data_IF_305086792933
#
_entry.id   IF_305086792933
#
_cell.length_a   1.000
_cell.length_b   1.000
_cell.length_c   1.000
_cell.angle_alpha   90.00
_cell.angle_beta   90.00
_cell.angle_gamma   90.00
#
_symmetry.space_group_name_H-M   'P 1'
#
loop_
_entity.id
_entity.type
_entity.pdbx_description
1 polymer ?
#
# COMPACT_ATOMS: atom_id res chain seq x y z
N UNK A 1 5.06 63.64 -9.18
CA UNK A 1 5.46 63.01 -7.97
C UNK A 1 6.41 62.25 -8.03
N UNK A 2 7.24 61.84 -7.42
CA UNK A 2 8.82 61.54 -7.78
C UNK A 2 9.14 60.40 -6.97
N UNK A 3 9.44 59.18 -7.48
CA UNK A 3 10.18 57.95 -6.85
C UNK A 3 9.88 56.93 -5.61
N UNK A 4 9.93 56.12 -5.63
CA UNK A 4 11.44 55.12 -5.45
C UNK A 4 10.94 53.89 -6.21
N UNK A 5 12.12 53.56 -6.65
CA UNK A 5 12.52 52.38 -7.39
C UNK A 5 13.93 52.21 -7.58
N UNK A 6 13.98 50.51 -6.52
CA UNK A 6 15.37 49.90 -7.09
C UNK A 6 16.77 49.89 -5.95
N UNK A 7 16.85 48.73 -5.67
CA UNK A 7 18.23 48.24 -4.88
C UNK A 7 19.15 48.87 -4.32
N UNK A 8 19.57 47.59 -3.09
CA UNK A 8 21.07 47.62 -3.47
C UNK A 8 21.62 46.44 -2.86
N UNK A 9 22.50 45.00 -3.55
CA UNK A 9 23.28 44.12 -2.89
C UNK A 9 24.16 44.72 -1.96
N UNK A 10 24.60 44.04 -1.60
CA UNK A 10 26.24 43.71 -1.12
C UNK A 10 26.39 44.62 -0.02
N UNK A 11 26.54 44.35 1.52
CA UNK A 11 27.80 44.23 2.15
C UNK A 11 27.57 43.09 3.58
N UNK A 12 28.03 42.02 3.73
CA UNK A 12 29.58 41.76 3.75
C UNK A 12 30.00 41.98 5.64
N UNK A 13 30.18 40.21 5.73
CA UNK A 13 30.72 39.53 6.65
C UNK A 13 30.30 39.72 8.26
N UNK A 14 30.35 38.52 8.46
CA UNK A 14 31.04 37.70 10.15
C UNK A 14 30.02 35.82 9.73
N UNK A 15 31.27 35.38 8.93
CA UNK A 15 32.18 34.95 9.91
C UNK A 15 31.48 33.64 10.87
N UNK A 16 30.19 32.68 10.63
CA UNK A 16 30.72 31.27 11.06
C UNK A 16 30.82 30.40 10.67
N UNK A 17 31.94 29.76 10.13
CA UNK A 17 32.51 28.43 10.19
C UNK A 17 32.48 27.78 10.78
N UNK A 18 31.29 27.13 11.30
CA UNK A 18 31.19 26.14 11.98
C UNK A 18 31.57 24.69 11.32
N UNK A 19 32.61 24.24 11.46
CA UNK A 19 32.92 22.82 10.64
C UNK A 19 32.09 22.17 11.63
N UNK A 20 31.16 21.66 10.38
CA UNK A 20 30.47 19.90 11.25
C UNK A 20 31.72 19.14 10.36
N UNK A 21 32.43 18.52 11.08
CA UNK A 21 33.23 17.30 10.64
C UNK A 21 32.05 16.02 10.48
N UNK A 22 31.22 15.40 9.38
CA UNK A 22 30.31 14.73 9.75
C UNK A 22 31.10 13.47 9.59
N UNK A 23 31.78 12.88 10.01
CA UNK A 23 32.34 10.99 9.31
C UNK A 23 31.51 10.72 9.00
N UNK A 24 31.45 10.49 7.04
CA UNK A 24 30.63 9.68 6.79
C UNK A 24 31.32 8.30 7.04
N UNK A 25 30.19 7.32 7.54
CA UNK A 25 30.12 6.00 7.67
C UNK A 25 29.97 5.51 6.38
N UNK A 26 30.90 4.63 5.70
CA UNK A 26 30.50 3.93 4.45
C UNK A 26 29.55 3.02 4.48
N UNK A 27 28.58 3.20 3.66
CA UNK A 27 27.53 1.80 3.92
C UNK A 27 27.98 0.87 3.38
N UNK A 28 27.69 0.05 4.73
CA UNK A 28 28.33 -1.01 5.09
C UNK A 28 28.01 -2.19 3.74
N UNK A 29 28.45 -2.92 3.18
CA UNK A 29 29.04 -4.07 1.59
C UNK A 29 26.93 -4.07 1.77
N UNK A 30 27.32 -3.90 -0.04
CA UNK A 30 25.57 -4.61 -0.57
C UNK A 30 25.38 -5.83 0.18
N UNK A 31 24.30 -6.12 1.18
CA UNK A 31 23.30 -6.94 1.80
C UNK A 31 23.29 -7.73 0.63
N UNK A 32 24.05 -9.50 0.60
CA UNK A 32 24.21 -10.24 -0.68
C UNK A 32 23.07 -10.94 -0.52
N UNK A 33 22.05 -10.87 -0.90
CA UNK A 33 20.40 -11.05 -0.96
C UNK A 33 20.60 -12.52 -1.94
N UNK A 34 20.41 -13.65 -0.63
CA UNK A 34 21.18 -14.92 -1.08
C UNK A 34 20.38 -15.29 -2.15
N UNK A 35 21.13 -15.35 -3.41
CA UNK A 35 20.86 -16.86 -4.10
C UNK A 35 19.70 -17.41 -3.91
N UNK A 36 18.43 -16.71 -4.23
CA UNK A 36 16.90 -17.62 -4.38
C UNK A 36 16.54 -17.14 -5.78
N UNK A 37 17.19 -18.44 -6.17
CA UNK A 37 17.07 -18.74 -7.98
C UNK A 37 15.60 -17.92 -8.57
N UNK A 38 15.60 -17.52 -9.77
CA UNK A 38 14.44 -16.79 -10.30
C UNK A 38 13.69 -18.13 -10.32
N UNK A 39 12.53 -18.22 -9.45
CA UNK A 39 11.21 -18.79 -9.59
C UNK A 39 11.06 -18.55 -11.40
N UNK A 40 11.08 -19.47 -12.12
CA UNK A 40 10.98 -20.06 -13.46
C UNK A 40 9.67 -20.27 -13.21
N UNK A 41 8.53 -19.24 -13.25
CA UNK A 41 7.08 -19.26 -14.01
C UNK A 41 7.41 -20.23 -15.51
N UNK A 42 7.25 -21.06 -15.06
CA UNK A 42 6.85 -22.07 -16.17
C UNK A 42 5.38 -22.17 -16.99
N UNK A 43 5.51 -21.38 -18.00
CA UNK A 43 4.02 -21.10 -17.98
C UNK A 43 3.78 -22.54 -18.43
N UNK A 44 2.61 -23.50 -18.00
CA UNK A 44 1.71 -24.53 -18.36
C UNK A 44 -0.13 -24.32 -18.06
N UNK A 45 -0.95 -23.85 -18.86
CA UNK A 45 -2.27 -24.04 -19.15
C UNK A 45 -3.14 -22.67 -18.34
N UNK A 46 -3.59 -21.86 -19.13
CA UNK A 46 -4.94 -21.23 -18.76
C UNK A 46 -5.75 -21.86 -17.42
N UNK A 47 -5.54 -20.75 -16.33
CA UNK A 47 -5.66 -21.33 -15.41
C UNK A 47 -7.40 -21.57 -15.33
N UNK A 48 -8.14 -22.52 -15.20
CA UNK A 48 -9.68 -23.15 -15.38
C UNK A 48 -10.10 -22.44 -13.63
N UNK A 49 -10.80 -21.54 -13.26
CA UNK A 49 -11.28 -20.78 -12.06
C UNK A 49 -11.26 -22.37 -10.78
N UNK A 50 -12.00 -23.43 -11.21
CA UNK A 50 -12.06 -24.39 -10.50
C UNK A 50 -10.68 -25.39 -9.72
N UNK A 51 -9.80 -25.17 -10.39
CA UNK A 51 -8.50 -25.94 -10.06
C UNK A 51 -7.46 -24.66 -8.95
N UNK A 52 -8.44 -23.34 -8.56
CA UNK A 52 -7.53 -22.47 -7.98
C UNK A 52 -8.23 -22.80 -6.08
N UNK A 53 -9.37 -23.06 -6.53
CA UNK A 53 -9.97 -23.12 -4.50
C UNK A 53 -9.45 -24.51 -4.41
N UNK A 54 -9.42 -25.90 -5.39
CA UNK A 54 -8.57 -26.61 -4.87
C UNK A 54 -7.63 -26.71 -4.72
N UNK A 55 -6.54 -25.92 -5.07
CA UNK A 55 -5.04 -25.69 -4.92
C UNK A 55 -4.59 -24.69 -3.41
N UNK A 56 -5.55 -24.14 -3.54
CA UNK A 56 -5.82 -23.46 -2.08
C UNK A 56 -5.72 -23.57 -0.90
N UNK A 57 -7.04 -25.24 -0.65
CA UNK A 57 -6.89 -26.22 -0.19
C UNK A 57 -6.11 -27.07 -0.04
N UNK A 58 -5.06 -27.62 -0.69
CA UNK A 58 -3.49 -28.15 -0.34
C UNK A 58 -2.52 -27.05 -0.12
N UNK A 59 -2.44 -25.96 -0.23
CA UNK A 59 -1.30 -25.18 0.41
C UNK A 59 -1.42 -24.29 2.09
N UNK A 60 -2.68 -25.37 2.63
CA UNK A 60 -3.06 -25.06 4.15
C UNK A 60 -1.92 -25.50 4.94
N UNK A 61 -1.01 -26.40 5.11
CA UNK A 61 0.06 -27.32 5.59
C UNK A 61 1.58 -26.58 5.15
N UNK A 62 1.62 -25.57 5.63
CA UNK A 62 2.40 -24.64 5.68
C UNK A 62 2.58 -23.06 5.39
N UNK A 63 2.29 -22.42 6.62
CA UNK A 63 2.06 -20.94 6.26
C UNK A 63 3.40 -20.33 6.56
N UNK A 64 3.84 -20.35 5.91
CA UNK A 64 5.66 -19.63 5.69
C UNK A 64 5.58 -18.39 5.16
N UNK A 65 4.74 -17.83 4.35
CA UNK A 65 4.84 -16.58 3.70
C UNK A 65 2.97 -15.53 4.33
N UNK A 66 3.87 -14.63 3.78
CA UNK A 66 2.30 -13.44 3.71
C UNK A 66 1.48 -13.77 3.07
N UNK A 67 1.81 -14.22 2.25
CA UNK A 67 0.59 -14.48 0.83
C UNK A 67 -0.23 -15.96 1.17
N UNK A 68 0.52 -17.07 1.65
CA UNK A 68 -0.32 -18.01 2.10
C UNK A 68 -1.13 -17.49 3.56
N UNK A 69 -0.84 -16.65 3.64
CA UNK A 69 -1.51 -16.68 5.55
C UNK A 69 -2.21 -15.89 4.92
N UNK A 70 -2.78 -14.52 4.16
CA UNK A 70 -3.62 -13.62 3.49
C UNK A 70 -4.49 -14.80 2.58
N UNK A 71 -4.30 -15.33 1.82
CA UNK A 71 -5.16 -16.70 0.71
C UNK A 71 -5.61 -17.18 2.03
N UNK A 72 -5.26 -17.82 3.17
CA UNK A 72 -5.90 -18.79 3.86
C UNK A 72 -6.48 -17.78 5.26
N UNK A 73 -7.36 -16.51 5.01
CA UNK A 73 -8.30 -15.64 5.00
C UNK A 73 -9.11 -15.34 4.29
N UNK A 74 -9.42 -16.14 2.98
CA UNK A 74 -9.95 -15.46 1.95
C UNK A 74 -11.83 -16.02 2.25
N UNK A 75 -12.59 -15.26 1.70
CA UNK A 75 -13.85 -15.54 1.95
C UNK A 75 -14.72 -15.75 0.57
N UNK A 76 -14.50 -15.25 -0.21
CA UNK A 76 -15.21 -14.17 -1.47
C UNK A 76 -15.92 -15.82 -1.89
N UNK A 77 -17.02 -15.51 -2.27
CA UNK A 77 -18.33 -16.98 -3.28
C UNK A 77 -17.39 -16.37 -4.51
N UNK A 78 -17.03 -17.68 -5.53
CA UNK A 78 -17.42 -17.97 -6.80
C UNK A 78 -18.23 -16.44 -7.40
N UNK A 79 -17.53 -15.39 -7.93
CA UNK A 79 -18.44 -14.17 -8.80
C UNK A 79 -18.10 -14.78 -10.25
N UNK A 80 -19.13 -14.46 -11.07
CA UNK A 80 -19.46 -15.03 -12.69
C UNK A 80 -19.78 -13.22 -12.76
N UNK A 81 -18.96 -12.85 -13.44
CA UNK A 81 -19.52 -11.25 -13.92
C UNK A 81 -17.98 -10.87 -14.67
N UNK A 82 -18.65 -10.95 -15.72
CA UNK A 82 -17.96 -10.39 -16.89
C UNK A 82 -17.15 -9.42 -16.71
N UNK A 83 -17.39 -8.09 -15.81
CA UNK A 83 -15.97 -7.15 -15.59
C UNK A 83 -15.24 -7.61 -14.68
N UNK A 84 -15.17 -8.58 -13.93
CA UNK A 84 -14.15 -9.11 -12.95
C UNK A 84 -13.38 -9.77 -14.39
N UNK A 85 -14.13 -10.72 -15.17
CA UNK A 85 -13.01 -11.57 -16.24
C UNK A 85 -11.74 -10.62 -17.18
N UNK A 86 -12.40 -9.06 -17.58
CA UNK A 86 -11.72 -8.48 -18.09
C UNK A 86 -10.43 -7.98 -17.49
N UNK A 87 -11.15 -7.56 -15.98
CA UNK A 87 -10.08 -6.83 -15.01
C UNK A 87 -8.95 -7.95 -14.76
N UNK A 88 -8.76 -9.20 -15.00
CA UNK A 88 -8.41 -11.06 -14.64
C UNK A 88 -7.37 -10.75 -15.51
N UNK A 89 -7.89 -10.92 -17.35
CA UNK A 89 -7.31 -10.99 -18.60
C UNK A 89 -6.44 -9.80 -18.61
N UNK A 90 -6.84 -8.49 -17.97
CA UNK A 90 -5.76 -7.26 -18.20
C UNK A 90 -4.92 -7.41 -17.28
N UNK A 91 -4.99 -7.97 -16.44
CA UNK A 91 -3.83 -8.31 -14.96
C UNK A 91 -2.86 -9.71 -15.76
N UNK A 92 -3.49 -10.52 -16.25
CA UNK A 92 -2.56 -11.91 -16.86
C UNK A 92 -1.75 -10.83 -17.88
N UNK A 93 -1.85 -10.57 -18.67
CA UNK A 93 -1.88 -9.19 -19.84
C UNK A 93 -0.36 -8.95 -19.11
N UNK A 94 -0.17 -7.95 -18.47
CA UNK A 94 0.48 -7.66 -17.56
C UNK A 94 1.59 -7.46 -16.45
N UNK A 95 1.92 -8.79 -16.54
CA UNK A 95 2.77 -9.72 -15.81
C UNK A 95 4.30 -7.93 -14.37
N UNK A 96 4.41 -7.18 -15.15
CA UNK A 96 5.58 -6.64 -14.65
C UNK A 96 4.64 -5.32 -13.89
N UNK A 97 3.31 -5.24 -14.09
CA UNK A 97 2.57 -4.13 -13.38
C UNK A 97 2.38 -5.02 -12.26
N UNK A 98 2.08 -6.17 -12.26
CA UNK A 98 2.11 -7.20 -11.14
C UNK A 98 3.12 -7.41 -10.25
N UNK A 99 4.37 -7.30 -10.76
CA UNK A 99 5.34 -7.48 -10.24
C UNK A 99 5.71 -6.24 -9.40
N UNK A 100 5.87 -5.28 -9.85
CA UNK A 100 5.97 -3.78 -9.40
C UNK A 100 4.63 -3.34 -8.29
N UNK A 101 3.57 -3.86 -8.01
CA UNK A 101 2.45 -3.75 -6.97
C UNK A 101 2.96 -4.81 -5.92
N UNK A 102 3.19 -6.18 -6.64
CA UNK A 102 4.06 -7.09 -5.26
C UNK A 102 4.96 -6.20 -4.58
N UNK A 103 5.79 -5.69 -5.13
CA UNK A 103 7.25 -4.79 -4.58
C UNK A 103 6.77 -3.77 -3.78
N UNK A 104 5.98 -3.45 -4.31
CA UNK A 104 5.53 -2.00 -3.31
C UNK A 104 4.46 -2.17 -1.88
N UNK A 105 3.95 -3.83 -2.37
CA UNK A 105 3.06 -3.76 -1.05
C UNK A 105 4.24 -5.03 0.18
N UNK A 106 4.98 -5.47 -0.38
CA UNK A 106 6.10 -6.17 0.64
C UNK A 106 6.30 -5.87 1.89
N UNK A 107 6.58 -4.36 2.07
CA UNK A 107 7.11 -3.45 3.40
C UNK A 107 5.42 -3.38 4.12
N UNK A 108 4.63 -3.93 3.53
CA UNK A 108 2.48 -3.18 4.52
C UNK A 108 2.11 -4.67 4.47
N UNK A 109 2.06 -5.30 3.82
CA UNK A 109 1.56 -6.69 3.66
C UNK A 109 0.76 -7.46 5.55
N UNK A 110 2.30 -7.26 5.98
CA UNK A 110 2.30 -8.12 7.34
C UNK A 110 1.65 -6.97 8.08
N UNK A 111 1.76 -5.94 8.40
CA UNK A 111 1.30 -4.92 9.24
C UNK A 111 -0.44 -4.70 8.82
N UNK A 112 -0.87 -4.59 7.47
CA UNK A 112 -2.34 -4.59 7.17
C UNK A 112 -3.01 -6.30 7.78
N UNK A 113 -2.06 -7.06 7.64
CA UNK A 113 -3.06 -8.72 7.92
C UNK A 113 -2.92 -8.62 9.60
N UNK A 114 -1.82 -7.99 10.19
CA UNK A 114 -2.33 -8.12 11.71
C UNK A 114 -3.75 -7.11 11.68
N UNK A 115 -3.91 -6.17 11.28
CA UNK A 115 -4.80 -5.69 11.60
C UNK A 115 -5.88 -5.77 11.16
N UNK A 116 -6.46 -6.60 10.30
CA UNK A 116 -7.12 -7.28 9.37
C UNK A 116 -7.48 -8.60 10.48
N UNK A 117 -6.54 -9.43 10.79
CA UNK A 117 -6.48 -10.68 11.55
C UNK A 117 -7.26 -10.10 13.07
N UNK A 118 -6.84 -9.09 13.50
CA UNK A 118 -7.26 -8.36 15.07
C UNK A 118 -8.52 -8.42 15.18
N UNK A 119 -9.02 -7.48 14.12
CA UNK A 119 -10.34 -7.03 13.94
C UNK A 119 -11.23 -7.93 13.25
N UNK A 120 -10.70 -9.14 12.79
CA UNK A 120 -11.40 -10.49 12.45
C UNK A 120 -11.98 -10.04 10.59
N UNK A 121 -11.68 -9.27 10.19
CA UNK A 121 -12.22 -8.83 8.79
C UNK A 121 -11.42 -9.92 7.84
N UNK A 122 -12.40 -9.71 6.74
CA UNK A 122 -11.52 -10.99 5.47
C UNK A 122 -10.85 -10.49 5.29
N UNK A 123 -9.87 -11.63 4.59
CA UNK A 123 -8.27 -10.90 4.48
C UNK A 123 -8.55 -10.33 3.18
N UNK A 124 -9.42 -10.69 2.27
CA UNK A 124 -9.42 -10.39 0.55
C UNK A 124 -9.22 -8.71 1.04
N UNK A 125 -9.21 -8.27 2.01
CA UNK A 125 -10.04 -6.43 2.07
C UNK A 125 -8.22 -6.14 2.05
N UNK A 126 -6.97 -7.00 2.37
CA UNK A 126 -5.70 -6.18 2.47
C UNK A 126 -5.42 -6.27 0.78
N UNK A 127 -6.02 -7.16 0.21
CA UNK A 127 -6.18 -6.81 -1.47
C UNK A 127 -6.22 -5.41 -1.98
N UNK A 128 -7.14 -4.46 -1.78
CA UNK A 128 -8.20 -3.23 -2.02
C UNK A 128 -6.72 -2.84 -2.48
N UNK A 129 -6.09 -2.23 -2.01
CA UNK A 129 -4.84 -0.97 -2.17
C UNK A 129 -4.28 -1.71 -3.61
N UNK A 130 -4.48 -2.61 -4.32
CA UNK A 130 -3.60 -2.74 -5.58
C UNK A 130 -5.26 -2.11 -6.53
N UNK A 131 -5.99 -1.71 -6.47
CA UNK A 131 -7.17 -1.07 -7.11
C UNK A 131 -7.48 0.02 -6.44
N UNK A 132 -6.96 0.57 -5.60
CA UNK A 132 -6.90 1.88 -5.25
C UNK A 132 -5.90 2.82 -5.59
N UNK A 133 -4.70 2.76 -4.76
CA UNK A 133 -3.44 3.13 -4.85
C UNK A 133 -2.20 2.37 -5.76
N UNK A 134 -2.39 1.45 -5.94
CA UNK A 134 -1.39 0.21 -6.41
C UNK A 134 -0.38 0.26 -5.94
N UNK A 135 -0.80 0.25 -4.06
CA UNK A 135 0.14 0.36 -2.90
C UNK A 135 1.06 1.23 -2.97
N UNK A 136 0.73 2.71 -2.92
CA UNK A 136 0.78 4.11 -2.89
C UNK A 136 0.78 4.57 -1.66
N UNK A 137 1.50 4.69 -0.61
CA UNK A 137 0.87 5.59 0.36
C UNK A 137 0.97 7.00 -0.01
N UNK A 138 1.46 7.48 -0.53
CA UNK A 138 1.55 8.73 -0.96
C UNK A 138 0.60 9.42 -1.92
N UNK A 139 -0.19 8.32 -2.70
CA UNK A 139 -0.87 8.16 -3.83
C UNK A 139 -1.92 9.34 -3.53
N UNK A 140 -2.59 10.66 -4.45
CA UNK A 140 -3.11 11.41 -4.15
C UNK A 140 -4.22 11.75 -5.75
N UNK A 141 -5.65 11.86 -5.65
CA UNK A 141 -6.49 11.70 -6.59
C UNK A 141 -6.99 12.93 -7.03
N UNK A 142 -7.20 13.21 -8.39
CA UNK A 142 -8.17 14.27 -8.75
C UNK A 142 -9.38 15.00 -7.71
N UNK A 143 -9.81 14.41 -6.83
CA UNK A 143 -10.96 14.49 -5.76
C UNK A 143 -10.44 14.61 -4.34
N UNK A 144 -8.75 14.69 -4.57
CA UNK A 144 -8.07 14.53 -3.29
C UNK A 144 -8.16 13.76 -2.21
N UNK A 145 -8.81 12.20 -2.62
CA UNK A 145 -8.51 11.01 -1.96
C UNK A 145 -6.62 10.57 -1.56
N UNK A 146 -6.60 10.53 -0.63
CA UNK A 146 -5.73 10.17 -0.43
C UNK A 146 -5.22 8.63 0.43
N UNK A 147 -3.55 8.42 0.74
CA UNK A 147 -3.09 7.01 1.30
C UNK A 147 -3.26 5.84 0.12
N UNK A 148 -2.68 4.91 0.86
CA UNK A 148 -2.95 3.69 0.34
C UNK A 148 -4.35 2.74 0.07
N UNK A 149 -5.58 3.40 0.91
CA UNK A 149 -7.07 3.37 0.71
C UNK A 149 -7.85 3.89 -0.26
N UNK A 150 -7.02 5.54 -0.65
CA UNK A 150 -7.80 6.70 -1.00
C UNK A 150 -8.56 6.89 -0.30
N UNK A 151 -8.78 7.71 0.94
CA UNK A 151 -9.73 8.19 1.68
C UNK A 151 -9.95 9.42 1.45
N UNK A 152 -11.52 9.89 1.18
CA UNK A 152 -11.11 11.45 1.08
C UNK A 152 -11.32 12.10 2.18
N UNK A 153 -10.86 13.35 2.17
CA UNK A 153 -10.70 14.13 3.12
C UNK A 153 -11.54 14.39 4.16
N UNK A 154 -12.70 14.35 3.92
CA UNK A 154 -13.72 14.75 5.01
C UNK A 154 -14.40 13.73 5.48
N UNK A 155 -14.22 12.58 4.93
CA UNK A 155 -15.05 10.89 5.57
C UNK A 155 -13.89 11.09 6.30
N UNK A 156 -12.65 10.62 6.06
CA UNK A 156 -10.75 10.48 6.92
C UNK A 156 -11.82 11.11 8.19
N UNK A 157 -12.09 12.69 8.21
CA UNK A 157 -11.80 13.01 9.51
C UNK A 157 -13.07 12.43 10.43
N UNK A 158 -14.03 12.20 9.64
CA UNK A 158 -15.55 12.44 10.02
C UNK A 158 -15.34 10.87 10.92
N UNK A 159 -14.16 9.58 10.53
CA UNK A 159 -13.94 8.58 11.28
C UNK A 159 -12.59 8.94 11.95
N UNK A 160 -12.33 9.79 12.20
CA UNK A 160 -10.91 9.75 13.42
C UNK A 160 -9.81 9.95 12.59
N UNK A 161 -9.62 10.41 11.18
CA UNK A 161 -8.01 10.25 10.57
C UNK A 161 -7.96 11.85 11.32
N UNK A 162 -6.57 11.61 11.86
CA UNK A 162 -5.67 13.44 11.94
C UNK A 162 -5.50 13.70 10.66
N UNK A 163 -5.48 14.91 10.63
CA UNK A 163 -5.55 16.02 9.58
C UNK A 163 -4.96 17.00 9.76
N UNK A 164 -3.74 17.54 9.81
CA UNK A 164 -3.29 18.66 10.34
C UNK A 164 -2.44 19.35 8.79
N UNK A 165 -2.10 20.49 8.65
CA UNK A 165 -0.98 20.86 7.92
C UNK A 165 0.50 20.11 7.81
N UNK A 166 0.52 19.58 8.66
CA UNK A 166 2.14 18.72 9.09
C UNK A 166 1.53 17.33 9.12
N UNK A 167 0.84 16.79 9.12
CA UNK A 167 0.16 15.18 9.34
C UNK A 167 -1.13 14.82 8.46
N UNK A 168 -0.92 14.14 7.81
CA UNK A 168 -2.28 13.19 7.22
C UNK A 168 -2.95 11.63 7.40
N UNK A 169 -3.49 11.29 8.50
CA UNK A 169 -3.83 10.20 8.94
C UNK A 169 -3.85 9.33 7.52
N UNK A 170 -4.53 9.82 6.71
CA UNK A 170 -4.76 8.98 5.46
C UNK A 170 -3.86 8.55 4.64
N UNK A 171 -2.44 8.87 4.83
CA UNK A 171 -1.53 8.33 4.33
C UNK A 171 -0.44 7.05 5.57
N UNK A 172 -0.65 7.31 6.64
CA UNK A 172 -0.39 6.60 7.51
C UNK A 172 -1.05 5.10 7.66
N UNK A 173 -0.01 4.20 7.35
CA UNK A 173 -0.83 2.72 7.25
C UNK A 173 -1.53 1.90 8.00
N UNK A 174 -0.73 2.30 9.51
CA UNK A 174 -1.99 1.92 10.83
C UNK A 174 -3.31 2.81 11.18
N UNK A 175 -2.75 3.94 11.04
CA UNK A 175 -3.96 4.87 11.17
C UNK A 175 -5.16 4.50 10.12
N UNK A 176 -4.75 4.47 9.20
CA UNK A 176 -5.88 4.29 7.85
C UNK A 176 -6.52 3.00 7.54
N UNK A 177 -5.86 1.91 7.92
CA UNK A 177 -6.17 0.08 8.25
C UNK A 177 -6.96 -0.24 9.20
N UNK A 178 -6.85 0.74 10.27
CA UNK A 178 -7.27 1.14 11.58
C UNK A 178 -9.36 0.96 11.23
N UNK A 179 -9.41 2.22 10.32
CA UNK A 179 -10.43 2.74 10.18
C UNK A 179 -11.37 1.74 9.21
N UNK A 180 -10.82 0.36 8.49
CA UNK A 180 -11.74 -0.50 7.92
C UNK A 180 -12.78 -1.51 8.76
N UNK A 181 -12.18 -1.09 10.53
CA UNK A 181 -13.09 -1.55 11.63
C UNK A 181 -14.37 -0.79 11.65
N UNK A 182 -14.31 0.55 11.49
CA UNK A 182 -15.10 1.06 11.84
C UNK A 182 -16.30 1.83 11.18
N UNK A 183 -15.74 1.52 9.65
CA UNK A 183 -16.57 1.41 8.76
C UNK A 183 -17.34 0.48 8.52
N UNK A 184 -17.21 -0.98 9.51
CA UNK A 184 -17.97 -2.00 9.48
C UNK A 184 -19.02 -2.12 10.82
N UNK A 185 -18.85 -1.14 11.79
CA UNK A 185 -19.82 -1.05 12.84
C UNK A 185 -20.88 0.06 12.83
N UNK A 186 -20.44 0.89 11.73
CA UNK A 186 -21.76 2.07 11.52
C UNK A 186 -22.70 1.48 10.85
N UNK A 187 -22.76 0.66 9.83
CA UNK A 187 -23.86 -0.54 9.00
C UNK A 187 -24.60 -0.95 10.21
N UNK A 188 -23.98 -1.54 11.42
CA UNK A 188 -25.13 -2.34 12.25
C UNK A 188 -25.63 -1.54 13.12
N UNK A 189 -25.72 -0.63 13.23
CA UNK A 189 -26.59 0.38 14.49
C UNK A 189 -27.78 1.32 13.82
N UNK A 190 -27.94 0.75 12.17
CA UNK A 190 -29.08 2.05 11.60
C UNK A 190 -30.21 1.05 11.89
N UNK A 191 -30.66 0.17 12.05
CA UNK A 191 -31.76 -0.61 12.28
C UNK A 191 -32.53 -0.92 13.51
#
# INVERSE_FOLDING_TARGET
MYVNFNRSANFLLISISLIVVGCAETPKAPISYNDRSPISFSQTTKPEPSKLSNRLKTAQSHKNTVWERLLSLYSLPEIDNDRVERQLNWYLDHPAYIARIQQRAEPYLHLILDEIEANNIPGELALLPVVESAFIPDAYSKADASGLWQFIPDTGKLYGLEQTSWYDGRRDILDSTSLLQLGQGQCLESH
#
